data_IF_527675317766
#
_entry.id   IF_527675317766
#
_cell.length_a   1.000
_cell.length_b   1.000
_cell.length_c   1.000
_cell.angle_alpha   90.00
_cell.angle_beta   90.00
_cell.angle_gamma   90.00
#
_symmetry.space_group_name_H-M   'P 1'
#
loop_
_entity.id
_entity.type
_entity.pdbx_description
1 polymer ?
#
# COMPACT_ATOMS: atom_id res chain seq x y z
N UNK A 1 15.84 -8.15 12.78
CA UNK A 1 16.19 -7.73 14.31
C UNK A 1 15.80 -6.39 14.05
N UNK A 2 14.53 -5.93 14.67
CA UNK A 2 14.11 -4.30 14.05
C UNK A 2 15.10 -3.46 15.00
N UNK A 3 15.16 -1.69 14.54
CA UNK A 3 15.70 -0.87 15.47
C UNK A 3 15.36 -0.62 16.37
N UNK A 4 15.58 0.20 17.54
CA UNK A 4 15.09 0.20 18.98
C UNK A 4 13.60 1.40 18.50
N UNK A 5 14.40 2.54 17.39
CA UNK A 5 13.38 3.43 16.69
C UNK A 5 12.57 2.85 15.92
N UNK A 6 12.35 1.40 15.35
CA UNK A 6 11.31 0.84 14.04
C UNK A 6 10.18 -0.19 15.35
N UNK A 7 10.42 -0.17 16.40
CA UNK A 7 9.69 -0.86 17.52
C UNK A 7 8.59 0.06 18.00
N UNK A 8 9.57 1.08 18.55
CA UNK A 8 8.79 2.22 19.45
C UNK A 8 7.75 2.96 17.92
N UNK A 9 7.75 2.99 17.14
CA UNK A 9 6.51 2.96 16.10
C UNK A 9 5.23 2.56 16.30
N UNK A 10 5.53 1.05 16.21
CA UNK A 10 4.48 0.34 16.32
C UNK A 10 4.28 0.26 18.05
N UNK A 11 4.58 0.27 18.87
CA UNK A 11 4.12 0.61 19.98
C UNK A 11 3.73 1.82 20.65
N UNK A 12 3.46 3.14 19.37
CA UNK A 12 2.98 4.30 19.73
C UNK A 12 1.38 4.04 19.16
N UNK A 13 1.12 2.78 18.30
CA UNK A 13 0.16 2.54 17.98
C UNK A 13 -1.05 2.40 18.60
N UNK A 14 -2.64 3.07 18.10
CA UNK A 14 -3.61 2.61 19.52
C UNK A 14 -3.14 0.76 19.19
N UNK A 15 -3.83 0.64 20.69
CA UNK A 15 -3.94 -0.47 21.44
C UNK A 15 -5.47 -1.60 20.42
N UNK A 16 -6.29 -0.84 20.27
CA UNK A 16 -7.40 -1.47 19.35
C UNK A 16 -6.78 -1.59 17.36
N UNK A 17 -6.05 -0.50 17.38
CA UNK A 17 -5.14 -1.26 16.04
C UNK A 17 -4.31 -2.19 16.17
N UNK A 18 -3.20 -2.23 17.02
CA UNK A 18 -2.69 -3.29 17.67
C UNK A 18 -3.24 -4.85 17.28
N UNK A 19 -4.53 -4.92 18.00
CA UNK A 19 -5.38 -5.73 18.67
C UNK A 19 -6.34 -6.47 17.41
N UNK A 20 -6.33 -5.06 16.34
CA UNK A 20 -7.05 -5.61 15.17
C UNK A 20 -6.88 -6.54 14.33
N UNK A 21 -5.22 -7.51 14.34
CA UNK A 21 -4.67 -7.91 13.06
C UNK A 21 -3.43 -9.05 13.54
N UNK A 22 -3.49 -9.52 13.05
CA UNK A 22 -2.09 -10.45 13.27
C UNK A 22 -1.27 -9.93 12.52
N UNK A 23 -0.68 -8.90 13.26
CA UNK A 23 0.18 -7.68 12.93
C UNK A 23 1.48 -8.29 12.14
N UNK A 24 2.06 -8.48 11.21
CA UNK A 24 3.51 -8.89 10.94
C UNK A 24 4.18 -7.65 11.33
N UNK A 25 5.62 -7.75 11.85
CA UNK A 25 6.49 -6.45 12.36
C UNK A 25 6.62 -5.15 11.02
N UNK A 26 6.36 -6.09 9.76
CA UNK A 26 6.59 -5.37 8.43
C UNK A 26 5.50 -4.42 8.33
N UNK A 27 4.15 -4.66 8.34
CA UNK A 27 3.07 -4.23 8.58
C UNK A 27 2.65 -3.23 9.78
N UNK A 28 2.93 -3.71 10.99
CA UNK A 28 3.01 -2.80 12.70
C UNK A 28 4.11 -1.27 11.84
N UNK A 29 5.41 -1.58 11.37
CA UNK A 29 6.25 -0.26 10.44
C UNK A 29 5.63 0.40 9.83
N UNK A 30 5.14 -0.05 8.66
CA UNK A 30 4.80 0.55 7.95
C UNK A 30 3.16 1.57 8.03
N UNK A 31 2.36 0.97 9.31
CA UNK A 31 1.24 1.69 9.39
C UNK A 31 2.16 2.84 10.59
N UNK A 32 3.10 2.63 11.34
CA UNK A 32 3.15 3.68 12.25
C UNK A 32 4.45 4.44 11.59
N UNK A 33 4.90 4.78 10.30
CA UNK A 33 5.27 4.93 9.48
C UNK A 33 4.54 6.47 8.81
N UNK A 34 3.50 5.81 8.66
CA UNK A 34 1.95 6.56 7.90
C UNK A 34 1.20 7.40 8.93
N UNK A 35 1.27 6.75 9.79
CA UNK A 35 0.19 6.86 11.17
C UNK A 35 -0.17 8.91 11.62
N UNK A 36 0.98 9.52 11.49
CA UNK A 36 1.04 10.97 11.82
C UNK A 36 1.31 11.45 10.40
N UNK A 37 1.35 11.10 9.10
CA UNK A 37 1.34 11.59 8.23
C UNK A 37 -0.11 12.42 7.95
N UNK A 38 0.24 13.95 7.59
CA UNK A 38 -0.78 15.01 7.14
C UNK A 38 -1.52 14.52 6.35
N UNK A 39 -2.75 14.28 5.44
CA UNK A 39 -3.83 14.19 4.68
C UNK A 39 -2.31 14.93 3.08
N UNK A 40 -2.35 14.49 1.64
CA UNK A 40 -2.20 15.21 0.79
C UNK A 40 -2.94 16.12 0.21
N UNK A 41 -2.02 17.39 -0.56
CA UNK A 41 -2.87 18.80 -0.97
C UNK A 41 -3.58 18.37 -1.62
N UNK A 42 -4.79 19.03 -2.24
CA UNK A 42 -5.51 19.00 -3.73
C UNK A 42 -4.54 19.03 -4.85
N UNK A 43 -5.26 17.83 -5.49
CA UNK A 43 -4.19 17.50 -6.73
C UNK A 43 -3.01 16.85 -6.64
N UNK A 44 -2.76 16.31 -5.84
CA UNK A 44 -0.79 15.86 -5.64
C UNK A 44 -1.00 14.47 -6.48
N UNK A 45 0.02 14.74 -7.14
CA UNK A 45 0.68 13.73 -8.22
C UNK A 45 1.72 13.09 -7.94
N UNK A 46 1.37 11.68 -7.51
CA UNK A 46 2.64 10.79 -6.88
C UNK A 46 3.32 10.68 -8.04
N UNK A 47 5.00 10.66 -7.50
CA UNK A 47 6.03 10.47 -8.69
C UNK A 47 6.71 8.92 -8.09
N UNK A 48 6.05 8.25 -6.94
CA UNK A 48 6.39 7.51 -6.63
C UNK A 48 4.79 6.30 -5.90
N UNK A 49 4.45 5.26 -6.29
CA UNK A 49 3.41 4.38 -5.93
C UNK A 49 3.90 2.63 -5.49
N UNK A 50 3.48 2.35 -4.69
CA UNK A 50 3.73 1.26 -4.29
C UNK A 50 2.76 0.25 -4.14
N UNK A 51 2.41 -0.74 -3.61
CA UNK A 51 1.42 -1.52 -3.29
C UNK A 51 1.80 -2.85 -2.41
N UNK A 52 1.95 -3.31 -1.42
CA UNK A 52 1.97 -4.30 -0.54
C UNK A 52 0.78 -5.16 -0.29
N UNK A 53 1.02 -6.67 -0.34
CA UNK A 53 -0.59 -6.99 -0.30
C UNK A 53 0.08 -8.83 -0.11
N UNK A 54 -1.15 -9.01 1.28
CA UNK A 54 -0.97 -10.38 2.01
C UNK A 54 0.50 -10.59 2.70
N UNK A 55 0.43 -9.84 3.42
CA UNK A 55 2.13 -9.86 3.68
C UNK A 55 3.26 -10.11 3.07
N UNK A 56 3.29 -9.77 1.64
CA UNK A 56 4.27 -10.04 1.08
C UNK A 56 5.26 -8.90 1.63
N UNK A 57 6.49 -9.56 2.09
CA UNK A 57 7.92 -8.36 2.39
C UNK A 57 8.03 -7.91 1.43
N UNK A 58 7.78 -8.29 -0.28
CA UNK A 58 8.13 -7.47 -1.36
C UNK A 58 6.88 -6.40 -1.98
N UNK A 59 6.92 -5.54 -2.85
CA UNK A 59 5.87 -4.74 -3.27
C UNK A 59 5.42 -6.02 -4.47
N UNK A 60 4.31 -5.74 -4.69
CA UNK A 60 3.61 -6.97 -5.90
C UNK A 60 3.01 -5.78 -6.68
N UNK A 61 3.03 -4.34 -6.95
CA UNK A 61 3.01 -3.24 -7.92
C UNK A 61 3.80 -1.78 -7.22
N UNK A 62 3.74 -1.97 -8.55
CA UNK A 62 5.02 -0.39 -9.01
C UNK A 62 4.90 0.48 -9.79
N UNK A 63 4.06 1.62 -9.51
CA UNK A 63 4.13 2.99 -10.48
C UNK A 63 4.59 3.75 -10.14
N UNK A 64 6.01 4.49 -11.39
CA UNK A 64 6.82 5.26 -11.10
C UNK A 64 6.19 6.71 -12.01
N UNK A 65 6.87 7.96 -11.85
CA UNK A 65 6.34 8.98 -12.58
C UNK A 65 4.30 8.73 -13.99
N UNK A 66 3.52 7.89 -13.23
CA UNK A 66 2.48 7.10 -14.00
C UNK A 66 2.68 5.75 -14.87
N UNK A 67 3.65 5.97 -14.93
CA UNK A 67 3.97 4.23 -15.79
C UNK A 67 4.12 3.38 -14.26
N UNK A 68 3.35 2.19 -14.80
CA UNK A 68 3.36 1.14 -14.25
C UNK A 68 5.20 0.41 -14.90
N UNK A 69 6.02 0.11 -13.70
CA UNK A 69 7.72 -0.26 -13.72
C UNK A 69 7.44 -1.85 -13.42
N UNK A 70 6.51 -2.50 -12.36
CA UNK A 70 6.16 -4.09 -11.80
C UNK A 70 4.98 -3.89 -11.71
N UNK A 71 4.49 -5.48 -11.66
CA UNK A 71 3.18 -6.03 -10.97
C UNK A 71 4.01 -7.64 -10.60
N UNK A 72 3.45 -8.04 -9.56
CA UNK A 72 3.22 -9.58 -9.16
C UNK A 72 2.51 -10.01 -10.02
N UNK A 73 2.71 -11.46 -11.13
CA UNK A 73 1.64 -11.84 -11.19
C UNK A 73 0.53 -12.80 -10.84
N UNK A 74 1.03 -13.10 -9.30
CA UNK A 74 0.17 -13.49 -7.90
C UNK A 74 -0.64 -12.70 -7.95
N UNK A 75 -0.56 -11.22 -7.45
CA UNK A 75 -1.06 -10.32 -7.28
C UNK A 75 -2.48 -9.97 -8.06
N UNK A 76 -2.56 -9.69 -9.08
CA UNK A 76 -3.25 -10.18 -10.26
C UNK A 76 -4.32 -11.16 -10.11
N UNK A 77 -4.10 -12.24 -9.43
CA UNK A 77 -4.55 -13.26 -9.43
C UNK A 77 -6.22 -13.13 -8.25
N UNK A 78 -7.03 -14.06 -8.62
CA UNK A 78 -8.48 -14.14 -7.47
C UNK A 78 -7.96 -14.38 -5.60
N UNK A 79 -7.34 -13.50 -5.15
CA UNK A 79 -6.93 -13.55 -4.11
C UNK A 79 -7.88 -12.33 -3.24
N UNK A 80 -8.39 -13.07 -2.33
CA UNK A 80 -8.99 -12.44 -1.32
C UNK A 80 -7.96 -11.71 -0.32
N UNK A 81 -7.74 -10.26 -0.61
CA UNK A 81 -6.12 -9.63 0.23
C UNK A 81 -6.63 -9.59 1.70
N UNK A 82 -6.09 -10.11 1.98
CA UNK A 82 -6.03 -10.08 3.68
C UNK A 82 -5.77 -8.51 4.24
N UNK A 83 -4.34 -7.93 3.49
CA UNK A 83 -4.16 -6.97 4.11
C UNK A 83 -3.21 -6.21 2.51
N UNK A 84 -3.83 -5.13 2.54
CA UNK A 84 -3.12 -4.15 1.59
C UNK A 84 -2.59 -2.70 2.25
N UNK A 85 -1.86 -2.42 1.41
CA UNK A 85 -0.93 -1.23 1.88
C UNK A 85 -0.57 -0.70 0.92
N UNK A 86 -0.65 0.52 0.68
CA UNK A 86 -0.57 1.53 -0.39
C UNK A 86 0.88 2.59 0.20
N UNK A 87 1.44 2.68 -0.45
CA UNK A 87 2.66 3.33 -0.31
C UNK A 87 3.47 4.51 -1.51
N UNK A 88 2.81 6.02 -0.82
CA UNK A 88 3.15 6.93 -2.13
C UNK A 88 4.34 7.81 -1.46
N UNK A 89 5.45 7.97 -2.06
CA UNK A 89 6.76 8.80 -1.93
C UNK A 89 6.93 8.47 -0.88
N UNK A 90 7.12 7.33 -0.83
CA UNK A 90 8.23 6.47 0.69
C UNK A 90 7.18 6.40 1.74
N UNK A 91 6.08 7.16 1.94
CA UNK A 91 4.91 7.06 2.97
C UNK A 91 3.94 5.99 2.78
N UNK A 92 3.43 4.92 3.82
CA UNK A 92 2.69 4.56 3.38
C UNK A 92 1.55 5.09 4.20
N UNK A 93 0.40 5.29 3.08
CA UNK A 93 -1.20 6.45 2.53
C UNK A 93 -2.32 5.83 3.14
N UNK A 94 -2.43 4.35 3.08
CA UNK A 94 -3.48 3.62 3.22
C UNK A 94 -3.18 2.24 3.39
N UNK A 95 -4.07 1.78 4.55
CA UNK A 95 -3.82 0.17 5.38
C UNK A 95 -5.03 -0.15 5.26
N UNK A 96 -5.04 -0.93 4.53
CA UNK A 96 -6.60 -1.88 4.99
C UNK A 96 -5.81 -3.43 5.15
N UNK A 97 -6.27 -4.01 6.41
CA UNK A 97 -6.72 -5.19 6.94
C UNK A 97 -7.71 -6.06 7.09
N UNK A 98 -8.70 -7.38 6.65
CA UNK A 98 -9.60 -8.07 6.49
C UNK A 98 -10.64 -7.19 6.15
N UNK A 99 -10.48 -6.36 5.10
CA UNK A 99 -11.24 -5.62 4.97
C UNK A 99 -11.56 -4.17 5.65
N UNK A 100 -10.84 -4.51 6.72
CA UNK A 100 -11.47 -2.67 7.78
C UNK A 100 -10.08 -1.86 7.20
N UNK A 101 -10.86 -0.72 7.79
CA UNK A 101 -9.51 0.37 7.42
C UNK A 101 -8.63 0.84 8.71
N UNK A 102 -7.66 1.04 8.49
CA UNK A 102 -6.77 1.33 9.01
C UNK A 102 -5.85 2.75 9.38
N UNK A 103 -5.52 2.78 8.42
CA UNK A 103 -4.88 4.02 7.83
C UNK A 103 -5.51 4.87 6.47
N UNK A 104 -6.00 6.08 6.30
CA UNK A 104 -6.34 6.70 5.50
C UNK A 104 -6.01 8.01 5.42
N UNK A 105 -4.68 8.27 4.76
CA UNK A 105 -3.85 9.82 4.40
C UNK A 105 -4.04 10.22 3.17
N UNK A 106 -4.81 9.48 2.22
CA UNK A 106 -4.49 9.95 0.92
C UNK A 106 -5.29 11.14 0.37
N UNK A 107 -5.98 11.82 1.37
CA UNK A 107 -6.16 13.29 1.31
C UNK A 107 -6.41 13.79 -0.41
N UNK A 108 -6.07 14.70 -1.31
CA UNK A 108 -6.29 14.93 -2.33
C UNK A 108 -5.78 14.43 -3.42
N UNK A 109 -4.69 13.13 -3.19
CA UNK A 109 -3.53 12.73 -3.88
C UNK A 109 -4.51 12.16 -5.25
N UNK A 110 -4.33 12.10 -6.64
CA UNK A 110 -4.39 11.91 -7.74
C UNK A 110 -3.85 10.50 -8.01
N UNK A 111 -4.66 8.95 -7.87
CA UNK A 111 -3.78 8.31 -8.16
C UNK A 111 -4.05 7.63 -9.39
N UNK A 112 -2.61 6.91 -9.91
CA UNK A 112 -2.67 6.81 -11.15
C UNK A 112 -3.92 5.75 -12.07
N UNK A 113 -3.88 6.30 -13.00
CA UNK A 113 -5.61 5.92 -13.79
C UNK A 113 -5.14 4.14 -13.76
N UNK A 114 -3.95 3.75 -13.33
CA UNK A 114 -3.66 2.04 -13.75
C UNK A 114 -4.23 1.58 -12.52
N UNK A 115 -4.37 2.14 -11.31
CA UNK A 115 -4.93 1.87 -10.31
C UNK A 115 -6.76 2.15 -10.43
N UNK A 116 -7.11 3.05 -11.03
CA UNK A 116 -8.27 3.61 -10.82
C UNK A 116 -9.41 2.97 -12.64
N UNK A 117 -8.91 2.43 -13.24
CA UNK A 117 -9.95 2.40 -14.74
C UNK A 117 -9.36 0.83 -14.63
N UNK A 118 -10.63 0.64 -15.11
CA UNK A 118 -10.62 -0.96 -15.48
C UNK A 118 -10.24 -1.00 -16.97
N UNK A 119 -10.09 -0.44 -17.90
CA UNK A 119 -9.46 -0.13 -18.98
C UNK A 119 -8.08 -0.44 -19.00
N UNK A 120 -7.70 0.79 -18.03
CA UNK A 120 -5.91 0.37 -18.00
C UNK A 120 -5.41 -0.72 -17.07
N UNK A 121 -6.43 -1.73 -16.18
CA UNK A 121 -6.00 -2.76 -15.67
C UNK A 121 -6.43 -3.71 -16.93
N UNK A 122 -7.27 -3.64 -17.65
CA UNK A 122 -7.45 -5.02 -18.78
C UNK A 122 -6.34 -4.80 -19.68
N UNK A 123 -5.89 -3.53 -20.24
CA UNK A 123 -4.69 -3.32 -21.19
C UNK A 123 -3.12 -3.84 -20.58
N UNK A 124 -3.13 -3.70 -19.20
CA UNK A 124 -1.95 -4.41 -18.11
C UNK A 124 -1.99 -5.87 -18.16
N UNK A 125 -3.63 -6.29 -18.24
CA UNK A 125 -3.60 -8.22 -17.88
C UNK A 125 -3.03 -8.66 -18.78
N UNK A 126 -3.30 -8.30 -20.13
CA UNK A 126 -3.27 -8.75 -22.09
C UNK A 126 -1.48 -8.14 -21.89
N UNK A 127 -0.97 -7.45 -21.27
CA UNK A 127 0.59 -7.91 -21.90
C UNK A 127 1.18 -8.65 -20.89
N UNK A 128 0.48 -8.66 -19.45
CA UNK A 128 1.34 -9.89 -18.69
C UNK A 128 1.20 -11.49 -19.55
N UNK A 129 -0.32 -11.44 -19.97
CA UNK A 129 -0.68 -12.85 -20.25
C UNK A 129 0.07 -13.03 -21.90
N UNK A 130 0.44 -12.04 -22.21
CA UNK A 130 1.36 -12.12 -23.69
C UNK A 130 2.97 -12.53 -23.45
N UNK A 131 3.58 -12.43 -22.21
CA UNK A 131 4.85 -13.34 -22.10
C UNK A 131 4.76 -14.65 -22.24
#
# INVERSE_FOLDING_TARGET
MLMDSDQKLIDDLPEAIRAKVDFSESLGLLTGQGWDAEPFPANYLPEYVEIYANGADDTCFVVHQGRLIYVDQDFLGDRTTSTFVLVIDEIPRYVQVHGELILDTLGGCLLPDILLSPAAQMSLLLRVLKR
#
